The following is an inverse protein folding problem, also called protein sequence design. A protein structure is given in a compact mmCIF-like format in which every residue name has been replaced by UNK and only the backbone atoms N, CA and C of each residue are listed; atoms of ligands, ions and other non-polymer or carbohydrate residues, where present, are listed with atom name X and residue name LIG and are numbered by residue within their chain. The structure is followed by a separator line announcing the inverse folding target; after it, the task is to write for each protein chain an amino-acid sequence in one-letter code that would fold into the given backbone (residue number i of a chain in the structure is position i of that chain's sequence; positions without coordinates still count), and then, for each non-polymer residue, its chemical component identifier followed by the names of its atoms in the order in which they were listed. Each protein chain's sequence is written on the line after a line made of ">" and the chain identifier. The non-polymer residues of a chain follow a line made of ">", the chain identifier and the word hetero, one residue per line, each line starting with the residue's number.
data_IF_925080955131
#
_entry.id   IF_925080955131
#
_cell.length_a   1.000
_cell.length_b   1.000
_cell.length_c   1.000
_cell.angle_alpha   90.00
_cell.angle_beta   90.00
_cell.angle_gamma   90.00
#
_symmetry.space_group_name_H-M   'P 1'
#
loop_
_entity.id
_entity.type
_entity.pdbx_description
1 polymer ?
#
# COMPACT_ATOMS: atom_id res chain seq x y z
N UNK A 1 10.16 8.44 -1.80
CA UNK A 1 10.11 9.17 0.00
C UNK A 1 11.14 8.00 0.42
N UNK A 2 11.34 6.78 0.93
CA UNK A 2 12.15 5.97 1.27
C UNK A 2 13.54 6.27 1.07
N UNK A 3 13.81 5.99 -0.66
CA UNK A 3 14.93 5.61 -0.84
C UNK A 3 15.89 6.99 -0.78
N UNK A 4 15.01 7.91 -1.29
CA UNK A 4 16.15 8.95 -1.39
C UNK A 4 16.12 9.29 0.65
N UNK A 5 15.20 9.06 1.40
CA UNK A 5 15.68 9.83 2.63
C UNK A 5 17.04 8.44 2.97
N UNK A 6 16.75 7.31 2.33
CA UNK A 6 18.09 6.11 2.40
C UNK A 6 19.29 6.66 2.13
N UNK A 7 19.32 7.34 0.77
CA UNK A 7 20.24 7.90 0.57
C UNK A 7 20.92 9.34 0.64
N UNK A 8 20.15 10.30 1.48
CA UNK A 8 20.79 11.24 2.46
C UNK A 8 21.07 10.59 3.88
N UNK A 9 21.17 9.40 4.05
CA UNK A 9 21.56 8.93 5.74
C UNK A 9 20.55 9.24 6.38
N UNK A 10 18.87 9.62 6.33
CA UNK A 10 18.20 9.53 7.30
C UNK A 10 17.51 8.48 7.81
N UNK A 11 18.23 7.80 7.95
CA UNK A 11 17.41 6.57 8.46
C UNK A 11 16.28 6.23 9.18
N UNK A 12 15.93 7.41 10.00
CA UNK A 12 14.69 7.37 10.63
C UNK A 12 13.79 7.91 9.92
N UNK A 13 13.94 8.73 8.95
CA UNK A 13 12.59 8.95 7.50
C UNK A 13 12.26 7.50 6.89
N UNK A 14 13.62 6.92 6.45
CA UNK A 14 13.35 5.60 5.78
C UNK A 14 12.74 4.63 6.13
N UNK A 15 13.16 4.41 7.40
CA UNK A 15 12.20 3.33 8.16
C UNK A 15 10.84 3.89 8.64
N UNK A 16 10.51 5.21 8.60
CA UNK A 16 9.27 5.65 9.20
C UNK A 16 8.40 5.69 7.84
N UNK A 17 8.92 6.37 6.60
CA UNK A 17 8.13 5.86 5.59
C UNK A 17 7.52 4.74 5.12
N UNK A 18 8.51 3.61 5.96
CA UNK A 18 7.41 2.29 5.10
C UNK A 18 6.84 1.84 6.69
N UNK A 19 7.24 2.07 7.78
CA UNK A 19 6.35 1.51 8.91
C UNK A 19 5.19 2.48 9.15
N UNK A 20 5.31 3.24 9.53
CA UNK A 20 4.20 5.09 9.85
C UNK A 20 3.18 4.72 8.35
N UNK A 21 4.48 4.92 7.46
CA UNK A 21 3.19 4.77 6.51
C UNK A 21 2.33 3.15 6.02
N UNK A 22 2.93 2.46 6.15
CA UNK A 22 1.65 1.29 6.50
C UNK A 22 0.97 1.39 7.60
N UNK A 23 0.71 2.07 8.71
CA UNK A 23 -0.11 1.89 9.50
C UNK A 23 -0.98 3.35 9.24
N UNK A 24 -0.19 4.17 8.59
CA UNK A 24 -1.47 5.12 8.28
C UNK A 24 -2.73 4.94 7.38
N UNK A 25 -1.50 3.61 6.34
CA UNK A 25 -2.98 3.45 5.21
C UNK A 25 -4.01 2.68 6.01
N UNK A 26 -3.41 1.54 6.81
CA UNK A 26 -4.59 0.64 7.25
C UNK A 26 -5.22 0.90 8.43
N UNK A 27 -4.88 2.15 9.16
CA UNK A 27 -4.89 2.87 10.36
C UNK A 27 -6.53 3.89 9.61
N UNK A 28 -5.90 4.90 9.23
CA UNK A 28 -6.63 6.13 8.40
C UNK A 28 -7.32 5.45 6.67
N UNK A 29 -6.88 5.43 5.66
CA UNK A 29 -7.24 5.28 4.57
C UNK A 29 -8.22 3.75 4.49
N UNK A 30 -8.11 2.74 4.89
CA UNK A 30 -9.12 1.79 4.94
C UNK A 30 -10.12 1.50 6.11
N UNK A 31 -9.39 2.08 6.78
CA UNK A 31 -10.60 2.48 8.19
C UNK A 31 -11.80 3.56 8.11
N UNK A 32 -11.13 4.47 6.78
CA UNK A 32 -12.41 5.83 6.03
C UNK A 32 -13.28 4.91 5.18
N UNK A 33 -12.21 3.78 3.88
CA UNK A 33 -13.06 3.32 2.89
C UNK A 33 -13.82 2.40 3.35
N UNK A 34 -13.83 1.57 4.85
CA UNK A 34 -14.73 0.76 5.53
C UNK A 34 -15.83 1.47 6.11
N UNK A 35 -15.79 2.75 6.48
CA UNK A 35 -16.75 3.21 6.52
C UNK A 35 -17.89 3.57 6.03
N UNK A 36 -17.40 3.96 5.19
CA UNK A 36 -18.18 5.03 3.63
C UNK A 36 -18.89 3.44 2.69
N UNK A 37 -18.29 2.14 2.35
CA UNK A 37 -18.51 1.66 1.21
C UNK A 37 -18.91 0.07 2.28
N UNK A 38 -19.82 -0.54 1.82
CA UNK A 38 -19.80 -1.75 2.46
C UNK A 38 -19.47 -2.71 1.14
N UNK A 39 -17.56 -3.43 1.29
CA UNK A 39 -17.34 -3.97 0.81
C UNK A 39 -17.49 -5.63 0.48
N UNK A 40 -17.78 -6.06 -0.23
CA UNK A 40 -17.91 -7.43 -0.55
C UNK A 40 -16.66 -7.94 -0.93
N UNK A 41 -15.70 -8.48 -0.64
CA UNK A 41 -14.01 -9.32 -0.84
C UNK A 41 -14.55 -10.22 -0.84
N UNK A 42 -13.58 -10.73 -2.24
CA UNK A 42 -13.03 -12.21 -2.03
C UNK A 42 -12.23 -12.55 -1.10
N UNK A 43 -13.25 -13.47 -0.11
CA UNK A 43 -12.47 -14.77 1.22
C UNK A 43 -10.86 -14.88 1.00
N UNK A 44 -10.81 -15.43 0.08
CA UNK A 44 -9.33 -16.46 -0.26
C UNK A 44 -8.31 -15.22 -0.48
N UNK A 45 -8.45 -13.73 -1.39
CA UNK A 45 -7.50 -13.15 -1.61
C UNK A 45 -7.23 -12.08 -0.20
N UNK A 46 -8.17 -11.61 0.38
CA UNK A 46 -8.27 -10.96 1.50
C UNK A 46 -7.35 -11.75 2.99
N UNK A 47 -7.64 -13.03 3.03
CA UNK A 47 -6.90 -13.47 4.09
C UNK A 47 -5.50 -13.93 3.94
N UNK A 48 -5.43 -14.30 2.44
CA UNK A 48 -3.71 -14.69 1.96
C UNK A 48 -3.05 -13.36 1.88
N UNK A 49 -3.57 -11.92 1.65
CA UNK A 49 -2.55 -10.92 1.76
C UNK A 49 -2.81 -9.79 3.47
N UNK A 50 -3.88 -10.30 4.34
CA UNK A 50 -3.65 -10.19 5.69
C UNK A 50 -2.24 -11.16 6.21
N UNK A 51 -2.94 -12.29 5.76
CA UNK A 51 -1.57 -13.50 6.66
C UNK A 51 -0.36 -12.98 5.66
N UNK A 52 0.20 -12.65 4.85
CA UNK A 52 1.27 -12.16 4.18
C UNK A 52 1.89 -11.04 5.31
N UNK A 53 0.97 -10.28 5.51
CA UNK A 53 0.81 -8.71 5.80
C UNK A 53 1.79 -9.40 7.33
N UNK A 54 0.52 -10.20 7.90
CA UNK A 54 1.32 -10.70 9.25
C UNK A 54 2.45 -10.98 9.48
N UNK A 55 2.90 -12.09 8.58
CA UNK A 55 4.23 -12.37 8.45
C UNK A 55 5.51 -11.25 8.19
N UNK A 56 5.12 -10.37 7.31
CA UNK A 56 6.23 -9.38 7.19
C UNK A 56 6.26 -8.38 8.16
N UNK A 57 4.99 -8.56 8.89
CA UNK A 57 5.34 -7.66 10.56
C UNK A 57 5.92 -8.51 11.45
N UNK A 58 5.66 -9.72 11.22
CA UNK A 58 6.60 -11.17 12.21
C UNK A 58 8.08 -11.20 12.10
N UNK A 59 8.18 -10.86 10.92
CA UNK A 59 9.82 -10.85 10.25
C UNK A 59 10.32 -9.82 10.70
N UNK A 60 9.66 -8.13 10.36
CA UNK A 60 10.17 -6.80 11.06
C UNK A 60 10.51 -6.80 12.53
N UNK A 61 9.35 -7.59 13.50
CA UNK A 61 9.66 -7.66 14.99
C UNK A 61 10.75 -8.74 15.18
N UNK A 62 10.88 -9.83 14.80
CA UNK A 62 12.06 -10.24 15.22
C UNK A 62 13.50 -9.89 14.75
N UNK A 63 14.07 -9.42 13.46
CA UNK A 63 14.87 -8.89 13.32
C UNK A 63 15.11 -7.81 13.62
N UNK A 64 14.43 -6.64 14.28
CA UNK A 64 14.89 -5.35 14.32
C UNK A 64 14.92 -5.46 16.18
N UNK A 65 14.79 -6.79 16.53
CA UNK A 65 15.15 -6.92 18.09
C UNK A 65 16.64 -6.56 18.56
N UNK A 66 17.49 -6.33 18.14
CA UNK A 66 18.42 -5.76 17.86
C UNK A 66 18.67 -4.17 18.18
N UNK A 67 17.70 -3.34 17.52
CA UNK A 67 17.42 -2.45 17.54
C UNK A 67 18.03 -2.15 15.25
N UNK A 68 18.70 -3.04 14.46
CA UNK A 68 18.92 -2.76 13.54
C UNK A 68 18.22 -3.81 12.86
N UNK A 69 18.08 -3.41 11.69
CA UNK A 69 17.73 -4.53 10.61
C UNK A 69 18.75 -5.37 10.01
N UNK A 70 18.66 -6.35 10.56
CA UNK A 70 19.99 -7.80 10.00
C UNK A 70 19.65 -8.15 8.32
N UNK A 71 20.77 -8.22 8.06
CA UNK A 71 20.63 -8.44 6.32
C UNK A 71 19.94 -9.91 6.02
N UNK A 72 20.19 -10.85 6.93
CA UNK A 72 18.94 -12.14 7.11
C UNK A 72 17.22 -11.52 7.02
N UNK A 73 16.98 -10.51 7.67
CA UNK A 73 15.80 -9.87 7.55
C UNK A 73 15.62 -9.58 6.78
N UNK A 74 15.90 -8.53 5.89
CA UNK A 74 16.45 -7.81 4.70
C UNK A 74 15.86 -9.11 3.39
N UNK A 75 16.59 -9.85 3.80
CA UNK A 75 16.22 -10.86 2.72
C UNK A 75 15.50 -11.58 2.51
N UNK A 76 14.73 -12.05 3.65
CA UNK A 76 13.60 -12.57 3.98
C UNK A 76 12.24 -12.28 3.70
N UNK A 77 12.59 -10.68 4.04
CA UNK A 77 11.41 -9.83 3.29
C UNK A 77 11.21 -9.15 2.03
N UNK A 78 12.83 -9.49 1.14
CA UNK A 78 12.33 -9.37 -0.34
C UNK A 78 11.84 -10.87 -0.71
N UNK A 79 11.88 -11.44 -0.34
CA UNK A 79 11.49 -12.93 -0.49
C UNK A 79 10.17 -13.68 -0.21
N UNK A 80 9.68 -12.62 0.94
CA UNK A 80 8.32 -12.43 1.42
C UNK A 80 7.23 -11.65 -0.26
N UNK A 81 8.26 -10.34 -0.61
CA UNK A 81 7.86 -9.41 -1.98
C UNK A 81 7.57 -10.60 -3.23
N UNK A 82 8.47 -11.15 -3.52
CA UNK A 82 8.77 -12.01 -4.49
C UNK A 82 7.71 -13.10 -4.34
N UNK A 83 7.15 -13.59 -3.42
CA UNK A 83 6.01 -14.27 -3.29
C UNK A 83 4.49 -13.78 -3.12
N UNK A 84 4.41 -12.33 -2.82
CA UNK A 84 3.42 -11.57 -2.73
C UNK A 84 3.10 -11.24 -4.20
N UNK A 85 4.34 -10.82 -5.05
CA UNK A 85 4.35 -10.54 -6.56
C UNK A 85 3.56 -12.16 -7.06
N UNK A 86 4.12 -13.14 -7.08
CA UNK A 86 3.96 -14.13 -7.77
C UNK A 86 2.40 -14.72 -7.25
N UNK A 87 1.93 -14.40 -6.66
CA UNK A 87 0.53 -14.53 -5.90
C UNK A 87 -0.73 -13.57 -6.48
N UNK A 88 0.11 -12.07 -6.51
CA UNK A 88 -0.67 -11.41 -7.57
C UNK A 88 -1.03 -11.85 -9.15
N UNK A 89 0.08 -11.73 -9.50
CA UNK A 89 -0.13 -11.93 -10.79
C UNK A 89 -0.90 -13.85 -11.09
N UNK A 90 -0.57 -14.61 -10.03
CA UNK A 90 -1.48 -15.75 -9.78
C UNK A 90 -2.95 -15.40 -9.95
N UNK A 91 -2.68 -14.70 -8.91
CA UNK A 91 -4.91 -13.86 -9.31
C UNK A 91 -5.01 -13.72 -10.53
N UNK A 92 -4.59 -12.83 -11.07
CA UNK A 92 -4.85 -11.74 -11.94
C UNK A 92 -5.12 -12.71 -13.22
N UNK A 93 -3.68 -14.34 -13.56
CA UNK A 93 -4.41 -14.85 -14.21
C UNK A 93 -5.31 -15.95 -13.96
N UNK A 94 -6.25 -15.98 -13.06
CA UNK A 94 -7.12 -17.04 -12.85
C UNK A 94 -8.31 -16.18 -12.55
N UNK A 95 -8.33 -14.87 -12.83
CA UNK A 95 -9.71 -13.90 -12.84
C UNK A 95 -9.73 -13.66 -14.61
N UNK A 96 -8.79 -13.10 -15.03
CA UNK A 96 -9.02 -13.23 -16.58
C UNK A 96 -9.37 -14.37 -17.16
N UNK A 97 -8.97 -15.85 -16.51
CA UNK A 97 -9.33 -16.93 -17.40
C UNK A 97 -10.77 -17.57 -16.83
N UNK A 98 -11.10 -17.32 -16.20
CA UNK A 98 -12.50 -16.79 -15.54
C UNK A 98 -13.68 -16.23 -16.36
N UNK A 99 -13.20 -14.87 -16.24
CA UNK A 99 -13.82 -13.84 -17.50
C UNK A 99 -14.05 -14.55 -18.65
N UNK A 100 -12.75 -15.05 -19.42
CA UNK A 100 -12.62 -15.58 -20.45
C UNK A 100 -13.56 -16.66 -20.99
N UNK A 101 -13.90 -17.22 -20.05
CA UNK A 101 -14.80 -18.81 -19.50
C UNK A 101 -16.57 -17.76 -19.42
N UNK A 102 -16.64 -17.14 -18.67
CA UNK A 102 -18.19 -16.93 -18.66
C UNK A 102 -18.41 -16.07 -20.14
N UNK A 103 -17.44 -15.16 -20.84
CA UNK A 103 -17.72 -15.15 -21.83
C UNK A 103 -18.62 -16.02 -23.25
N UNK A 104 -17.51 -17.01 -23.13
CA UNK A 104 -17.85 -18.23 -23.84
C UNK A 104 -19.04 -19.19 -23.32
N UNK A 105 -19.05 -18.99 -22.03
CA UNK A 105 -21.23 -19.37 -22.14
C UNK A 105 -21.93 -19.03 -22.43
N UNK A 106 -21.73 -17.60 -21.92
CA UNK A 106 -23.00 -16.46 -22.22
C UNK A 106 -23.44 -16.39 -24.02
N UNK A 107 -21.56 -17.10 -24.62
CA UNK A 107 -22.02 -16.76 -26.40
C UNK A 107 -22.77 -17.98 -26.69
N UNK A 108 -22.24 -19.21 -25.98
CA UNK A 108 -23.06 -20.52 -26.19
C UNK A 108 -24.59 -20.46 -26.12
N UNK A 109 -24.93 -19.64 -25.01
CA UNK A 109 -26.21 -19.86 -24.51
C UNK A 109 -26.87 -18.93 -25.85
N UNK A 110 -26.24 -18.09 -26.53
CA UNK A 110 -26.99 -16.82 -27.24
C UNK A 110 -27.54 -17.72 -28.85
N UNK A 111 -26.83 -19.00 -28.59
CA UNK A 111 -26.69 -19.75 -29.86
C UNK A 111 -26.01 -19.24 -31.06
N UNK A 112 -24.98 -18.15 -31.13
CA UNK A 112 -24.19 -17.29 -31.85
C UNK A 112 -23.25 -18.75 -32.20
N UNK A 113 -22.85 -19.31 -33.65
CA UNK A 113 -21.85 -20.09 -34.06
C UNK A 113 -20.83 -19.24 -34.16
N UNK A 114 -20.42 -18.44 -34.77
CA UNK A 114 -19.01 -17.92 -35.08
C UNK A 114 -18.40 -17.58 -33.68
N UNK A 115 -17.17 -18.59 -33.35
CA UNK A 115 -15.67 -17.98 -32.87
C UNK A 115 -15.52 -16.73 -33.30
N UNK A 116 -15.24 -15.59 -32.42
CA UNK A 116 -14.81 -14.46 -32.84
C UNK A 116 -13.56 -14.51 -33.32
N UNK A 117 -13.04 -14.62 -34.18
CA UNK A 117 -11.47 -14.14 -35.29
C UNK A 117 -11.08 -13.90 -34.64
N UNK A 118 -10.94 -13.09 -33.83
CA UNK A 118 -10.08 -12.25 -32.93
C UNK A 118 -9.54 -12.75 -31.76
N UNK A 119 -9.85 -14.19 -30.99
CA UNK A 119 -9.54 -14.65 -29.86
C UNK A 119 -7.96 -15.29 -30.18
N UNK A 120 -7.57 -16.16 -31.36
CA UNK A 120 -6.66 -16.62 -31.82
C UNK A 120 -5.55 -15.62 -31.76
N UNK A 121 -5.39 -14.46 -31.36
CA UNK A 121 -4.34 -13.69 -31.80
C UNK A 121 -3.95 -12.66 -30.73
N UNK A 122 -4.93 -12.40 -30.35
CA UNK A 122 -4.65 -11.05 -28.80
C UNK A 122 -4.67 -11.90 -28.20
N UNK A 123 -3.11 -12.07 -27.68
CA UNK A 123 -2.58 -11.76 -25.93
C UNK A 123 -3.15 -10.60 -25.32
N UNK A 124 -4.35 -10.63 -24.27
CA UNK A 124 -5.36 -9.45 -23.49
C UNK A 124 -4.27 -8.92 -22.90
N UNK A 125 -3.13 -9.08 -22.98
CA UNK A 125 -2.19 -8.27 -22.05
C UNK A 125 -1.84 -6.90 -22.43
N UNK A 126 -2.15 -6.17 -23.97
CA UNK A 126 -1.77 -5.35 -24.45
C UNK A 126 -2.94 -4.88 -25.39
N UNK A 127 -3.99 -3.93 -25.62
CA UNK A 127 -4.56 -3.49 -26.76
C UNK A 127 -3.15 -2.99 -27.33
N UNK A 128 -3.54 -3.04 -28.82
CA UNK A 128 -2.61 -2.93 -29.79
C UNK A 128 -2.71 -1.09 -29.74
N UNK A 129 -2.09 -0.20 -29.29
CA UNK A 129 -1.69 1.05 -28.90
C UNK A 129 -0.84 1.51 -30.08
N UNK A 130 -1.24 2.58 -30.93
CA UNK A 130 -0.86 3.46 -31.69
C UNK A 130 0.78 4.08 -30.87
N UNK A 131 1.74 3.95 -31.47
CA UNK A 131 2.86 4.37 -31.08
C UNK A 131 3.12 5.79 -30.24
N UNK A 132 2.46 6.67 -31.28
CA UNK A 132 2.18 7.86 -31.09
C UNK A 132 1.30 8.08 -29.14
N UNK A 133 0.38 7.20 -29.00
CA UNK A 133 -0.25 7.31 -28.15
C UNK A 133 0.32 6.70 -27.03
N UNK A 134 1.13 5.35 -27.21
CA UNK A 134 2.28 4.61 -26.03
C UNK A 134 3.21 5.66 -25.39
N UNK A 135 3.87 6.62 -26.26
CA UNK A 135 4.46 7.39 -26.31
C UNK A 135 4.46 8.70 -25.34
N UNK A 136 3.19 9.46 -25.63
CA UNK A 136 2.21 10.36 -24.87
C UNK A 136 1.98 9.68 -23.86
N UNK A 137 1.46 8.09 -23.20
CA UNK A 137 1.58 8.31 -22.23
C UNK A 137 2.36 7.68 -21.36
N UNK A 138 4.08 7.38 -21.61
CA UNK A 138 5.02 7.26 -21.24
C UNK A 138 5.59 8.64 -20.74
N UNK A 139 5.21 9.38 -21.71
CA UNK A 139 5.87 10.84 -21.47
C UNK A 139 5.31 11.41 -20.36
N UNK A 140 3.68 11.45 -19.56
CA UNK A 140 3.09 11.47 -19.05
C UNK A 140 3.26 10.93 -17.61
N UNK A 141 3.87 9.62 -17.72
CA UNK A 141 4.15 8.71 -16.63
C UNK A 141 5.29 9.32 -16.09
N UNK A 142 6.52 9.09 -17.20
CA UNK A 142 7.93 9.83 -16.85
C UNK A 142 7.78 11.58 -16.06
N UNK A 143 6.69 12.64 -16.54
CA UNK A 143 6.76 13.42 -15.85
C UNK A 143 6.09 13.60 -14.37
N UNK A 144 5.22 12.51 -14.70
CA UNK A 144 4.09 12.60 -13.45
C UNK A 144 5.44 11.97 -12.15
N UNK A 145 6.27 11.11 -12.51
CA UNK A 145 7.02 10.15 -11.63
C UNK A 145 7.96 11.54 -11.25
N UNK A 146 8.61 12.49 -12.26
CA UNK A 146 9.48 13.48 -11.97
C UNK A 146 9.08 14.54 -11.01
N UNK A 147 7.48 14.93 -10.99
CA UNK A 147 6.60 15.79 -10.56
C UNK A 147 7.21 14.90 -8.85
N UNK A 148 6.26 14.09 -8.64
CA UNK A 148 6.45 13.51 -7.16
C UNK A 148 7.96 12.82 -6.98
N UNK A 149 8.77 13.33 -7.72
CA UNK A 149 10.62 12.88 -6.98
C UNK A 149 10.59 14.32 -6.33
N UNK A 150 10.32 15.47 -6.91
CA UNK A 150 10.36 16.42 -6.79
C UNK A 150 9.42 17.25 -5.65
N UNK A 151 8.63 16.68 -5.05
CA UNK A 151 7.51 16.96 -4.16
C UNK A 151 7.89 15.79 -3.09
N UNK A 152 8.01 14.36 -3.06
CA UNK A 152 8.84 13.62 -1.95
C UNK A 152 10.17 14.54 -1.15
N UNK A 153 11.44 15.00 -2.79
CA UNK A 153 12.33 15.87 -1.92
C UNK A 153 12.04 16.67 -1.33
N UNK A 154 10.90 17.69 -1.54
CA UNK A 154 10.47 19.15 -0.46
C UNK A 154 9.84 18.21 0.85
N UNK A 155 9.20 17.48 0.63
CA UNK A 155 8.81 16.59 2.05
C UNK A 155 9.94 16.26 3.12
N UNK A 156 10.91 15.55 2.37
CA UNK A 156 11.86 14.95 3.20
C UNK A 156 12.44 16.85 3.79
N UNK A 157 13.01 17.33 3.32
CA UNK A 157 13.52 18.37 3.44
C UNK A 157 12.68 19.54 4.38
N UNK A 158 11.48 19.47 4.40
CA UNK A 158 10.71 19.89 5.25
C UNK A 158 10.55 19.54 6.57
N UNK A 159 10.32 18.00 6.46
CA UNK A 159 10.07 16.99 7.96
C UNK A 159 11.21 17.11 8.51
N UNK A 160 12.89 17.39 8.00
CA UNK A 160 13.86 17.74 8.41
C UNK A 160 14.27 18.71 9.01
N UNK A 161 13.74 19.63 8.59
CA UNK A 161 13.94 21.31 8.82
C UNK A 161 12.67 22.02 10.07
N UNK A 162 11.88 20.86 9.75
CA UNK A 162 10.62 20.78 11.33
C UNK A 162 11.02 19.93 12.66
N UNK A 163 11.89 19.25 12.13
CA UNK A 163 12.39 18.26 13.28
C UNK A 163 13.82 19.47 14.17
N UNK A 164 14.65 19.47 13.55
CA UNK A 164 15.33 20.58 14.00
C UNK A 164 15.03 21.92 14.38
N UNK A 165 13.95 22.70 13.91
CA UNK A 165 13.42 23.69 14.29
C UNK A 165 12.63 23.28 16.08
N UNK A 166 12.04 22.19 15.74
CA UNK A 166 11.17 22.17 17.09
C UNK A 166 11.69 21.08 18.15
N UNK A 167 13.13 20.55 17.86
CA UNK A 167 13.92 20.04 18.69
C UNK A 167 13.21 18.67 18.99
N UNK A 168 12.09 18.08 17.93
CA UNK A 168 11.90 16.72 18.21
C UNK A 168 11.96 16.21 17.67
N UNK A 169 11.97 14.26 17.54
CA UNK A 169 12.65 13.45 17.04
C UNK A 169 12.26 13.46 14.98
N UNK A 170 13.21 13.31 14.37
CA UNK A 170 12.64 13.26 13.18
C UNK A 170 11.81 11.81 12.69
N UNK A 171 12.00 10.76 13.71
CA UNK A 171 10.64 9.63 13.41
C UNK A 171 9.63 9.95 13.54
N UNK A 172 9.18 11.30 14.19
CA UNK A 172 7.53 11.77 14.82
C UNK A 172 7.21 11.68 13.78
N UNK A 173 8.11 12.96 12.82
CA UNK A 173 7.45 13.87 11.37
C UNK A 173 7.33 12.76 10.46
N UNK A 174 7.86 11.46 10.53
CA UNK A 174 7.90 10.66 9.06
C UNK A 174 6.93 9.68 9.73
N UNK A 175 6.18 9.79 11.22
CA UNK A 175 4.98 9.44 11.28
C UNK A 175 3.94 9.88 11.14
N UNK A 176 3.90 11.22 11.57
CA UNK A 176 2.50 12.16 11.02
C UNK A 176 2.58 12.65 9.80
N UNK A 177 3.52 13.87 9.82
CA UNK A 177 3.51 14.67 8.26
C UNK A 177 4.00 13.51 6.91
N UNK A 178 5.23 12.83 6.88
CA UNK A 178 5.39 12.04 5.91
C UNK A 178 4.08 11.12 5.42
N UNK A 179 3.82 10.59 6.56
CA UNK A 179 2.76 9.26 6.53
C UNK A 179 1.70 9.39 6.29
N UNK A 180 1.36 10.84 6.39
CA UNK A 180 -0.18 11.45 5.77
C UNK A 180 0.02 12.43 4.64
N UNK A 181 0.84 12.59 4.34
CA UNK A 181 1.31 13.06 2.77
C UNK A 181 1.53 11.84 1.76
N UNK A 182 2.04 10.76 2.07
CA UNK A 182 1.67 10.06 1.15
C UNK A 182 0.53 9.26 1.03
N UNK A 183 -0.55 9.15 1.92
CA UNK A 183 -1.78 8.77 1.95
C UNK A 183 -2.47 9.51 1.23
N UNK A 184 -2.24 10.53 1.01
CA UNK A 184 -3.20 11.66 0.23
C UNK A 184 -3.73 11.41 -1.38
N UNK A 185 -3.09 10.53 -2.04
CA UNK A 185 -3.68 10.05 -3.20
C UNK A 185 -4.57 9.11 -3.09
N UNK A 186 -4.21 8.49 -1.86
CA UNK A 186 -5.28 7.12 -1.27
C UNK A 186 -6.17 7.87 -0.93
N UNK A 187 -6.45 8.74 0.11
CA UNK A 187 -7.53 9.71 0.53
C UNK A 187 -8.54 10.34 -0.92
N UNK A 188 -8.02 11.19 -1.50
CA UNK A 188 -8.41 12.07 -2.44
C UNK A 188 -9.56 10.61 -3.32
N UNK A 189 -8.81 9.54 -3.52
CA UNK A 189 -9.63 8.25 -4.40
C UNK A 189 -10.89 8.01 -3.30
N UNK A 190 -10.28 7.77 -2.16
CA UNK A 190 -11.58 7.29 -0.95
C UNK A 190 -13.07 8.47 -0.69
N UNK A 191 -12.21 9.39 -1.20
CA UNK A 191 -13.69 10.85 -1.18
C UNK A 191 -14.17 10.72 -2.76
N UNK A 192 -13.32 10.94 -3.56
CA UNK A 192 -13.93 11.10 -4.66
C UNK A 192 -14.87 10.65 -5.30
N UNK A 193 -14.90 8.62 -4.97
CA UNK A 193 -15.67 8.01 -5.29
C UNK A 193 -16.99 8.12 -5.51
N UNK A 194 -17.83 9.42 -4.58
CA UNK A 194 -19.27 9.73 -4.74
C UNK A 194 -19.50 11.00 -5.20
N UNK A 195 -18.66 11.51 -5.53
CA UNK A 195 -18.84 12.99 -6.16
C UNK A 195 -18.89 13.82 -7.01
N UNK A 196 -18.66 12.91 -8.36
CA UNK A 196 -18.74 13.42 -9.39
C UNK A 196 -19.44 12.24 -10.73
N UNK A 197 -20.34 12.86 -11.05
CA UNK A 197 -21.05 11.89 -12.55
C UNK A 197 -19.81 12.41 -14.14
N UNK A 198 -18.73 13.67 -13.38
CA UNK A 198 -17.54 13.77 -14.08
C UNK A 198 -16.59 12.45 -14.17
N UNK A 199 -16.18 12.60 -13.06
CA UNK A 199 -15.70 11.55 -12.56
C UNK A 199 -15.67 9.94 -12.96
N UNK A 200 -17.13 9.62 -12.72
CA UNK A 200 -17.12 8.34 -13.40
C UNK A 200 -17.11 8.05 -14.62
N UNK A 201 -17.65 9.36 -15.88
CA UNK A 201 -17.19 8.84 -17.06
C UNK A 201 -16.06 8.28 -17.52
N UNK A 202 -14.79 9.66 -16.57
CA UNK A 202 -13.33 9.33 -16.80
C UNK A 202 -13.32 8.06 -16.43
N UNK A 203 -13.53 7.73 -15.52
CA UNK A 203 -13.01 6.16 -14.58
C UNK A 203 -13.82 5.06 -15.58
N UNK A 204 -15.00 5.33 -16.31
CA UNK A 204 -15.06 4.06 -17.18
C UNK A 204 -14.67 4.71 -18.25
N UNK A 205 -14.33 5.57 -18.80
CA UNK A 205 -13.42 5.78 -20.21
C UNK A 205 -12.48 5.16 -20.63
N UNK A 206 -11.49 5.43 -18.62
CA UNK A 206 -10.11 5.23 -18.70
C UNK A 206 -10.06 3.69 -18.14
N UNK A 207 -11.33 2.62 -18.35
CA UNK A 207 -11.23 1.30 -17.00
C UNK A 207 -10.55 1.18 -15.60
N UNK A 208 -10.54 2.25 -15.12
CA UNK A 208 -9.93 2.29 -13.96
C UNK A 208 -11.04 1.52 -12.75
N UNK A 209 -10.60 0.59 -11.82
CA UNK A 209 -11.16 -0.15 -11.09
C UNK A 209 -12.53 0.06 -10.41
N UNK A 210 -13.22 -0.72 -10.07
CA UNK A 210 -14.55 -0.71 -9.65
C UNK A 210 -14.33 -0.69 -8.17
N UNK A 211 -15.05 0.62 -7.85
CA UNK A 211 -15.13 0.79 -5.84
C UNK A 211 -14.52 -0.19 -5.13
N UNK A 212 -14.80 -1.32 -5.71
CA UNK A 212 -14.89 -2.40 -4.52
C UNK A 212 -13.50 -2.71 -4.44
N UNK A 213 -12.63 -2.70 -5.47
CA UNK A 213 -10.76 -2.62 -5.12
C UNK A 213 -10.33 -1.81 -4.28
N UNK A 214 -10.48 -0.64 -3.91
CA UNK A 214 -10.20 0.40 -2.83
C UNK A 214 -9.24 0.02 -1.76
N UNK A 215 -10.60 -1.36 -0.78
CA UNK A 215 -9.74 -1.60 0.33
C UNK A 215 -8.13 -2.65 0.12
N UNK A 216 -8.52 -3.62 -1.32
CA UNK A 216 -7.60 -4.01 -1.64
C UNK A 216 -5.97 -3.26 -2.30
N UNK A 217 -6.49 -2.61 -2.95
CA UNK A 217 -5.25 -1.38 -3.23
C UNK A 217 -4.60 -0.77 -1.72
N UNK A 218 -5.30 -0.72 -1.31
CA UNK A 218 -4.84 -0.07 0.25
C UNK A 218 -3.97 -0.81 1.00
N UNK A 219 -4.75 -2.35 0.96
CA UNK A 219 -3.55 -2.92 1.48
C UNK A 219 -2.64 -3.86 0.54
N UNK A 220 -1.95 -3.84 -0.52
CA UNK A 220 -1.24 -4.47 -1.29
C UNK A 220 -0.25 -2.91 -0.91
N UNK A 221 -0.51 -1.96 -1.14
CA UNK A 221 0.04 -0.58 -0.87
C UNK A 221 1.21 -0.43 0.61
N UNK A 222 0.24 -0.95 1.80
CA UNK A 222 0.91 -1.49 3.02
C UNK A 222 1.87 -2.64 3.03
N UNK A 223 1.54 -3.78 2.21
CA UNK A 223 2.49 -5.21 2.14
C UNK A 223 3.60 -4.45 1.31
N UNK A 224 3.35 -3.75 0.18
CA UNK A 224 4.38 -3.18 -0.65
C UNK A 224 5.58 -2.29 0.25
N UNK A 225 4.80 -1.66 1.31
CA UNK A 225 6.17 -0.69 2.08
C UNK A 225 6.74 -1.38 3.13
N UNK A 226 5.86 -2.70 3.31
CA UNK A 226 6.97 -3.15 4.62
C UNK A 226 7.58 -4.26 3.60
N UNK A 227 7.54 -5.13 2.65
CA UNK A 227 8.20 -5.81 2.09
C UNK A 227 8.99 -6.07 1.27
N UNK A 228 8.90 -4.71 0.17
CA UNK A 228 9.69 -3.77 -0.84
C UNK A 228 10.33 -2.45 0.01
N UNK A 229 9.76 -1.89 0.37
CA UNK A 229 10.57 -0.38 0.59
C UNK A 229 11.40 -0.03 1.65
N UNK A 230 10.86 -1.16 2.73
CA UNK A 230 11.50 -1.01 3.59
C UNK A 230 13.42 -2.34 3.46
N UNK A 231 13.17 -3.42 2.94
CA UNK A 231 14.54 -3.83 2.80
C UNK A 231 15.24 -2.98 1.35
N UNK A 232 14.23 -2.20 0.51
CA UNK A 232 15.24 -1.94 -0.75
C UNK A 232 15.77 -0.36 0.08
N UNK A 233 15.47 0.40 1.58
CA UNK A 233 15.76 1.31 2.15
C UNK A 233 17.05 0.34 3.04
N UNK A 234 17.05 -0.33 3.16
CA UNK A 234 18.41 -1.30 4.04
C UNK A 234 19.22 -1.77 2.94
N UNK A 235 19.25 -2.04 1.80
CA UNK A 235 19.77 -2.13 0.98
C UNK A 235 21.04 -1.16 0.36
N UNK A 236 20.15 0.09 0.15
CA UNK A 236 20.92 1.39 -0.27
C UNK A 236 21.49 2.02 0.84
N UNK A 237 21.23 1.92 2.25
CA UNK A 237 21.77 2.45 3.19
C UNK A 237 23.20 1.60 3.61
N UNK A 238 24.02 0.63 3.09
CA UNK A 238 25.06 -0.58 2.71
C UNK A 238 25.25 -1.26 4.47
N UNK A 239 24.90 -0.50 5.19
CA UNK A 239 25.15 -1.23 6.80
C UNK A 239 23.68 -1.95 7.23
N UNK A 240 23.52 -2.05 8.57
CA UNK A 240 22.71 -2.73 9.58
C UNK A 240 22.02 -1.55 9.37
N UNK A 241 20.44 -1.24 8.81
CA UNK A 241 19.55 -0.22 9.06
C UNK A 241 19.30 0.33 10.53
N UNK A 242 19.93 1.28 10.68
CA UNK A 242 19.13 1.37 12.68
C UNK A 242 17.88 1.87 12.11
N UNK A 243 17.22 1.10 13.22
CA UNK A 243 15.37 1.53 13.32
C UNK A 243 15.25 1.64 14.99
N UNK A 244 14.62 3.23 14.91
CA UNK A 244 14.89 4.01 16.21
C UNK A 244 13.64 2.76 17.15
N UNK A 245 13.84 3.27 18.47
CA UNK A 245 13.07 3.04 19.13
C UNK A 245 10.83 3.05 19.15
N UNK A 246 11.09 4.24 18.46
CA UNK A 246 9.83 4.20 18.47
C UNK A 246 9.06 3.22 17.48
N UNK A 247 9.39 3.22 16.16
CA UNK A 247 8.92 2.03 15.08
C UNK A 247 8.78 0.63 15.90
N UNK A 248 9.89 -0.01 16.64
CA UNK A 248 9.82 -0.78 17.89
C UNK A 248 8.34 -1.21 18.73
N UNK A 249 8.43 0.33 19.52
CA UNK A 249 7.35 0.13 20.62
C UNK A 249 6.06 0.00 19.54
N UNK A 250 5.61 1.29 18.84
CA UNK A 250 4.68 2.07 18.60
C UNK A 250 4.56 1.11 17.25
N UNK A 251 5.15 1.43 16.62
CA UNK A 251 4.76 1.04 14.27
C UNK A 251 4.27 0.15 14.69
N UNK A 252 5.25 -1.24 14.79
CA UNK A 252 5.17 -2.93 14.85
C UNK A 252 3.75 -3.35 15.60
N UNK A 253 4.09 -3.00 16.84
CA UNK A 253 2.63 -3.41 17.55
C UNK A 253 1.01 -3.01 17.02
N UNK A 254 1.00 -1.67 16.78
CA UNK A 254 -0.05 -0.96 16.07
C UNK A 254 -0.30 -1.65 14.53
N UNK A 255 0.62 -2.07 13.54
CA UNK A 255 0.58 -2.46 12.70
C UNK A 255 -0.06 -4.26 12.56
N UNK A 256 0.56 -4.45 13.26
CA UNK A 256 0.26 -6.45 13.52
C UNK A 256 -1.31 -6.13 14.21
N UNK A 257 -1.70 -5.28 15.07
CA UNK A 257 -2.82 -5.07 15.66
C UNK A 257 -4.20 -4.64 14.95
N UNK A 258 -3.71 -3.73 13.93
CA UNK A 258 -4.94 -3.60 12.61
C UNK A 258 -5.08 -4.79 11.77
N UNK A 259 -3.71 -5.55 11.43
CA UNK A 259 -3.77 -6.71 10.59
C UNK A 259 -4.55 -7.52 11.15
N UNK A 260 -4.39 -7.64 12.48
CA UNK A 260 -5.12 -9.21 12.98
C UNK A 260 -6.55 -8.56 13.18
N UNK A 261 -7.00 -7.59 13.24
CA UNK A 261 -8.38 -6.28 13.56
C UNK A 261 -9.28 -7.40 12.12
N UNK A 262 -8.31 -6.74 11.17
CA UNK A 262 -9.04 -6.90 9.47
C UNK A 262 -8.75 -8.53 8.71
N UNK A 263 -8.21 -9.16 9.77
CA UNK A 263 -7.90 -10.60 9.78
C UNK A 263 -9.17 -11.75 10.14
N UNK A 264 -9.76 -10.60 11.80
CA UNK A 264 -10.86 -11.45 12.23
C UNK A 264 -12.11 -11.79 11.33
N UNK A 265 -12.98 -11.16 10.85
CA UNK A 265 -14.18 -10.96 10.04
C UNK A 265 -14.06 -12.10 8.86
N UNK A 266 -13.01 -12.15 8.19
CA UNK A 266 -13.07 -12.77 7.00
C UNK A 266 -12.54 -14.26 6.98
N UNK A 267 -12.40 -14.45 8.56
CA UNK A 267 -12.88 -15.81 8.83
C UNK A 267 -13.90 -16.51 9.08
N UNK A 268 -14.75 -15.99 9.50
CA UNK A 268 -16.32 -16.32 9.53
C UNK A 268 -17.27 -15.71 8.73
N UNK A 269 -17.05 -14.77 8.03
CA UNK A 269 -17.50 -14.19 7.20
C UNK A 269 -17.40 -13.28 5.94
N UNK A 270 -18.21 -13.52 4.61
CA UNK A 270 -17.39 -12.98 3.44
C UNK A 270 -17.53 -11.44 3.33
N UNK A 271 -17.34 -10.65 4.32
CA UNK A 271 -17.82 -9.41 4.45
C UNK A 271 -16.76 -8.40 5.19
N UNK A 272 -16.46 -7.27 4.89
CA UNK A 272 -15.65 -6.60 5.76
C UNK A 272 -16.74 -5.23 6.33
N UNK A 273 -16.42 -5.23 7.30
CA UNK A 273 -17.60 -4.66 8.52
C UNK A 273 -17.31 -3.09 8.99
N UNK A 274 -18.08 -2.22 8.65
CA UNK A 274 -18.20 -0.52 9.32
C UNK A 274 -17.44 -0.77 10.34
N UNK A 275 -17.26 -1.48 11.44
CA UNK A 275 -17.17 -1.42 13.21
C UNK A 275 -15.84 -1.59 12.86
N UNK A 276 -15.00 -2.23 11.88
CA UNK A 276 -13.60 -2.51 11.68
C UNK A 276 -12.63 -1.09 11.44
N UNK A 277 -14.00 -0.40 10.71
CA UNK A 277 -13.35 0.73 10.13
C UNK A 277 -13.05 1.83 11.60
N UNK A 278 -14.35 1.42 11.90
CA UNK A 278 -14.60 2.33 13.13
C UNK A 278 -13.22 2.49 14.50
N UNK A 279 -13.19 1.04 14.83
CA UNK A 279 -12.06 0.23 15.12
C UNK A 279 -10.30 0.66 15.26
N UNK A 280 -10.13 0.37 13.55
CA UNK A 280 -8.71 0.57 13.18
C UNK A 280 -8.90 2.64 12.77
N UNK A 281 -9.89 3.33 12.89
CA UNK A 281 -9.63 4.53 12.78
C UNK A 281 -9.34 5.05 14.93
N UNK A 282 -9.90 4.39 15.54
CA UNK A 282 -10.29 4.64 17.01
C UNK A 282 -8.32 4.39 17.15
N UNK A 283 -7.91 2.93 16.98
CA UNK A 283 -6.61 2.77 16.91
C UNK A 283 -5.28 3.56 16.29
N UNK A 284 -5.59 4.38 15.13
CA UNK A 284 -4.45 5.09 14.49
C UNK A 284 -4.67 6.00 15.14
N UNK A 285 -6.12 7.20 16.03
CA UNK A 285 -5.97 8.07 16.84
C UNK A 285 -5.37 8.07 18.25
N UNK A 286 -5.13 6.51 18.56
CA UNK A 286 -4.71 6.03 19.86
C UNK A 286 -2.87 6.50 19.25
N UNK A 287 -2.71 5.79 18.15
CA UNK A 287 -1.29 6.03 17.42
C UNK A 287 -0.64 7.53 17.51
N UNK A 288 -1.31 7.76 16.77
CA UNK A 288 -0.93 9.57 16.74
C UNK A 288 -0.48 10.07 17.60
N UNK A 289 -1.54 9.78 18.97
CA UNK A 289 -1.47 10.42 20.16
C UNK A 289 -0.15 10.33 21.60
N UNK A 290 -0.04 8.56 20.98
CA UNK A 290 1.52 7.60 21.13
C UNK A 290 2.51 8.07 21.01
N UNK A 291 2.32 8.55 19.74
CA UNK A 291 3.63 9.53 19.07
C UNK A 291 4.17 10.64 19.41
N UNK A 292 3.06 11.39 19.15
CA UNK A 292 2.63 13.11 19.89
C UNK A 292 3.64 13.12 21.17
N UNK A 293 3.14 12.20 22.39
CA UNK A 293 3.67 12.28 23.80
C UNK A 293 4.82 11.94 23.80
N UNK A 294 5.58 10.78 22.99
CA UNK A 294 6.77 10.98 23.16
C UNK A 294 7.68 11.68 23.45
N UNK A 295 8.97 11.70 24.90
CA UNK A 295 9.40 12.78 25.23
C UNK A 295 10.35 13.12 24.26
N UNK A 296 10.97 14.52 24.10
CA UNK A 296 11.73 15.22 23.17
C UNK A 296 13.12 14.71 23.34
N UNK A 297 13.48 14.37 22.23
CA UNK A 297 15.10 14.01 22.22
C UNK A 297 15.99 15.17 22.72
N UNK A 298 16.68 14.66 24.54
CA UNK A 298 16.99 15.16 25.30
C UNK A 298 16.36 16.21 25.94
N UNK A 299 15.06 15.76 26.69
CA UNK A 299 15.00 16.07 27.93
C UNK A 299 15.18 14.90 29.09
#
# INVERSE_FOLDING_TARGET
>A
LAFLAAGMSVTALAVGTALAGAVTQLGLVLALCLLRCNVTVDRGELLRKCALLLVACGVVALFVRDGTLSYTGTGLLMGLFVLFVMQSIAYQYRFAFREGLELITVQKEKGEKTPPEDLSGRTVLFPAMSIRTSLRNLAGVVGGMAVLCVGAWALLNSAVALANLTGTIQAQWAATLISFGLCLPLLVEVFDHPLGSAWKRFAEKCRIYPPQALPMQVLNSAILSITLVLPVSSLMYRRRLPVGEQFRQYDIPFCVLMALILLLPPLVKKRLYRWQGRVCLILYVMYLAAVLIMPRAGA
#
